data_IF_270730106338
#
_entry.id   IF_270730106338
#
_cell.length_a   1.000
_cell.length_b   1.000
_cell.length_c   1.000
_cell.angle_alpha   90.00
_cell.angle_beta   90.00
_cell.angle_gamma   90.00
#
_symmetry.space_group_name_H-M   'P 1'
#
loop_
_entity.id
_entity.type
_entity.pdbx_description
1 polymer ?
#
# COMPACT_ATOMS: atom_id res chain seq x y z
N UNK A 1 -6.69 -35.11 -12.22
CA UNK A 1 -6.65 -34.18 -12.88
C UNK A 1 -6.41 -33.05 -11.90
N UNK A 2 -4.87 -32.42 -11.93
CA UNK A 2 -4.69 -31.15 -10.97
C UNK A 2 -6.30 -29.90 -11.43
N UNK A 3 -6.15 -28.86 -10.30
CA UNK A 3 -6.78 -27.68 -10.61
C UNK A 3 -5.98 -26.66 -11.58
N UNK A 4 -6.71 -26.08 -12.06
CA UNK A 4 -6.36 -25.09 -12.94
C UNK A 4 -6.46 -23.33 -11.95
N UNK A 5 -5.38 -22.95 -12.54
CA UNK A 5 -5.51 -21.62 -11.62
C UNK A 5 -5.82 -20.30 -12.40
N UNK A 6 -7.08 -20.14 -11.53
CA UNK A 6 -7.58 -18.53 -12.02
C UNK A 6 -6.93 -17.25 -12.39
N UNK A 7 -5.36 -17.11 -13.42
CA UNK A 7 -4.70 -15.83 -13.44
C UNK A 7 -5.51 -14.80 -13.08
N UNK A 8 -5.45 -13.97 -12.13
CA UNK A 8 -5.67 -12.55 -11.81
C UNK A 8 -5.30 -11.40 -12.49
N UNK A 9 -3.36 -11.82 -12.36
CA UNK A 9 -2.66 -10.81 -12.81
C UNK A 9 -2.40 -11.19 -13.71
N UNK A 10 -2.63 -11.66 -14.59
CA UNK A 10 -2.63 -11.47 -16.59
C UNK A 10 -4.04 -10.94 -16.91
N UNK A 11 -5.20 -11.16 -16.01
CA UNK A 11 -7.06 -10.05 -16.20
C UNK A 11 -6.48 -9.09 -15.84
N UNK A 12 -6.04 -8.58 -14.30
CA UNK A 12 -6.00 -7.42 -14.05
C UNK A 12 -5.07 -6.60 -15.47
N UNK A 13 -4.12 -7.18 -15.74
CA UNK A 13 -3.04 -6.53 -17.09
C UNK A 13 -3.64 -6.01 -18.43
N UNK A 14 -4.58 -6.69 -18.59
CA UNK A 14 -5.99 -6.74 -19.72
C UNK A 14 -6.59 -5.47 -19.11
N UNK A 15 -7.42 -5.54 -18.34
CA UNK A 15 -8.38 -4.57 -18.27
C UNK A 15 -7.71 -3.60 -18.06
N UNK A 16 -6.66 -2.86 -17.66
CA UNK A 16 -5.50 -2.16 -17.12
C UNK A 16 -5.24 -1.21 -18.30
N UNK A 17 -5.06 -2.45 -19.80
CA UNK A 17 -4.74 -1.92 -20.91
C UNK A 17 -5.96 -1.88 -21.92
N UNK A 18 -7.00 -2.05 -21.69
CA UNK A 18 -8.60 -1.88 -22.03
C UNK A 18 -8.52 -0.57 -21.49
N UNK A 19 -8.80 -0.47 -20.42
CA UNK A 19 -8.90 0.69 -19.70
C UNK A 19 -8.04 2.19 -20.47
N UNK A 20 -7.20 1.92 -20.30
CA UNK A 20 -6.05 3.16 -21.08
C UNK A 20 -6.65 3.81 -21.93
N UNK A 21 -6.96 3.09 -22.82
CA UNK A 21 -7.67 2.82 -24.11
C UNK A 21 -8.98 3.73 -24.00
N UNK A 22 -9.55 2.97 -23.69
CA UNK A 22 -11.40 4.14 -23.02
C UNK A 22 -10.92 4.88 -22.45
N UNK A 23 -10.13 5.65 -21.35
CA UNK A 23 -9.85 6.74 -21.21
C UNK A 23 -8.99 7.69 -22.01
N UNK A 24 -8.12 7.31 -23.16
CA UNK A 24 -7.51 8.20 -23.94
C UNK A 24 -8.68 8.28 -24.94
N UNK A 25 -9.54 7.52 -25.43
CA UNK A 25 -11.00 7.62 -26.28
C UNK A 25 -11.71 8.78 -25.87
N UNK A 26 -12.05 8.62 -24.43
CA UNK A 26 -13.38 9.94 -23.95
C UNK A 26 -12.36 11.04 -23.73
N UNK A 27 -11.06 11.17 -23.23
CA UNK A 27 -10.44 12.59 -23.41
C UNK A 27 -10.67 13.23 -25.23
N UNK A 28 -10.48 12.08 -25.51
CA UNK A 28 -10.09 12.84 -27.21
C UNK A 28 -11.62 13.21 -27.67
N UNK A 29 -12.94 12.87 -27.43
CA UNK A 29 -13.66 12.49 -27.50
C UNK A 29 -14.76 13.86 -27.43
N UNK A 30 -14.57 13.80 -26.16
CA UNK A 30 -15.31 14.13 -25.63
C UNK A 30 -14.64 16.04 -24.32
N UNK A 31 -13.30 15.28 -24.36
CA UNK A 31 -12.36 16.57 -23.64
C UNK A 31 -12.95 16.43 -22.00
N UNK A 32 -13.69 14.91 -21.85
CA UNK A 32 -13.57 14.50 -19.91
C UNK A 32 -12.16 13.58 -19.50
N UNK A 33 -11.51 14.36 -18.71
CA UNK A 33 -10.72 13.24 -17.86
C UNK A 33 -11.46 13.09 -16.86
N UNK A 34 -12.00 11.32 -16.51
CA UNK A 34 -12.33 10.97 -15.40
C UNK A 34 -11.10 10.99 -14.14
N UNK A 35 -11.94 11.43 -13.07
CA UNK A 35 -11.53 11.63 -12.15
C UNK A 35 -11.73 11.19 -10.57
N UNK A 36 -11.10 10.01 -9.95
CA UNK A 36 -11.18 9.81 -9.10
C UNK A 36 -10.49 10.01 -7.24
N UNK A 37 -10.98 10.56 -6.76
CA UNK A 37 -11.13 11.14 -5.39
C UNK A 37 -10.86 10.07 -4.33
N UNK A 38 -9.76 10.09 -3.69
CA UNK A 38 -9.88 9.14 -2.31
C UNK A 38 -9.17 10.05 -1.55
N UNK A 39 -10.25 9.61 0.28
CA UNK A 39 -10.63 10.38 1.41
C UNK A 39 -10.12 9.40 2.22
N UNK A 40 -8.55 9.92 2.99
CA UNK A 40 -7.86 9.34 3.92
C UNK A 40 -8.26 10.06 5.28
N UNK A 41 -8.28 9.74 6.17
CA UNK A 41 -8.59 10.23 7.23
C UNK A 41 -7.81 9.44 8.98
N UNK A 42 -6.95 9.85 9.26
CA UNK A 42 -5.60 9.86 9.68
C UNK A 42 -4.60 8.99 9.52
N UNK A 43 -3.94 9.22 10.21
CA UNK A 43 -2.26 8.14 9.81
C UNK A 43 -2.07 7.06 9.75
N UNK A 44 -3.33 6.26 9.36
CA UNK A 44 -2.66 4.41 8.95
C UNK A 44 -2.04 4.34 7.71
N UNK A 45 -0.68 3.79 7.76
CA UNK A 45 0.09 3.41 7.31
C UNK A 45 -0.41 2.85 6.02
N UNK A 46 -1.28 1.71 6.25
CA UNK A 46 -1.10 0.46 5.31
C UNK A 46 -2.25 0.78 4.27
N UNK A 47 -3.60 2.29 4.60
CA UNK A 47 -4.59 3.03 4.01
C UNK A 47 -3.67 3.96 3.43
N UNK A 48 -2.20 4.84 3.17
CA UNK A 48 -1.53 5.70 2.71
C UNK A 48 -0.50 4.84 1.35
N UNK A 49 -0.38 3.72 1.91
CA UNK A 49 0.19 2.74 1.39
C UNK A 49 -1.05 2.33 0.06
N UNK A 50 -2.02 1.82 0.16
CA UNK A 50 -3.22 1.67 -0.36
C UNK A 50 -3.35 2.74 -1.76
N UNK A 51 -3.63 3.67 -0.72
CA UNK A 51 -4.20 5.65 -2.16
C UNK A 51 -2.68 5.14 -2.43
N UNK A 52 -1.56 5.24 -2.59
CA UNK A 52 -0.32 5.26 -3.58
C UNK A 52 -0.51 4.37 -4.30
N UNK A 53 -1.14 3.23 -3.96
CA UNK A 53 -1.12 1.73 -5.11
C UNK A 53 -2.33 2.44 -5.98
N UNK A 54 -3.37 3.15 -5.54
CA UNK A 54 -4.57 3.50 -6.47
C UNK A 54 -3.95 4.56 -7.62
N UNK A 55 -3.34 5.56 -7.14
CA UNK A 55 -2.71 6.25 -7.45
C UNK A 55 -1.42 6.26 -8.76
N UNK A 56 -0.77 5.44 -8.60
CA UNK A 56 0.02 4.35 -9.47
C UNK A 56 -0.51 3.56 -10.71
N UNK A 57 -1.90 2.87 -10.23
CA UNK A 57 -2.66 2.48 -11.03
C UNK A 57 -3.74 3.88 -12.66
N UNK A 58 -4.36 4.68 -11.57
CA UNK A 58 -4.76 5.68 -12.24
C UNK A 58 -3.64 6.48 -12.88
N UNK A 59 -2.62 6.96 -12.79
CA UNK A 59 -1.63 7.46 -13.45
C UNK A 59 -1.21 6.49 -15.01
N UNK A 60 -1.15 4.74 -15.04
CA UNK A 60 -1.30 4.24 -15.36
C UNK A 60 -2.24 4.02 -16.90
N UNK A 61 -3.16 4.20 -16.36
CA UNK A 61 -4.64 4.43 -17.60
C UNK A 61 -5.08 6.06 -17.51
N UNK A 62 -4.32 7.00 -17.38
CA UNK A 62 -4.46 7.84 -17.61
C UNK A 62 -6.14 8.48 -16.96
N UNK A 63 -6.25 8.21 -15.90
CA UNK A 63 -6.97 8.71 -14.93
C UNK A 63 -6.53 9.71 -13.79
N UNK A 64 -7.45 10.90 -13.74
CA UNK A 64 -7.06 11.38 -13.14
C UNK A 64 -6.88 11.29 -11.27
N UNK A 65 -6.30 11.40 -11.04
CA UNK A 65 -6.56 11.27 -8.99
C UNK A 65 -6.34 12.44 -8.23
N UNK A 66 -7.35 12.55 -7.53
CA UNK A 66 -7.06 13.39 -6.62
C UNK A 66 -7.24 12.91 -4.99
N UNK A 67 -5.91 12.64 -3.87
CA UNK A 67 -5.91 12.52 -2.61
C UNK A 67 -6.35 13.56 -1.89
N UNK A 68 -6.88 13.10 -1.05
CA UNK A 68 -7.47 14.09 0.26
C UNK A 68 -7.42 13.40 1.23
N UNK A 69 -6.34 13.90 2.11
CA UNK A 69 -5.89 13.34 3.17
C UNK A 69 -6.02 14.47 4.55
N UNK A 70 -6.90 13.78 5.28
CA UNK A 70 -7.12 14.79 7.08
C UNK A 70 -6.55 14.02 8.22
N UNK A 71 -6.36 15.16 8.96
CA UNK A 71 -5.72 14.83 9.85
C UNK A 71 -6.48 14.27 10.92
N UNK A 72 -5.78 12.65 11.83
CA UNK A 72 -6.70 12.07 12.87
C UNK A 72 -7.59 12.90 13.63
N UNK A 73 -7.10 13.93 14.10
CA UNK A 73 -7.87 15.02 14.84
C UNK A 73 -8.83 15.74 14.18
N UNK A 74 -9.25 15.76 12.68
CA UNK A 74 -10.37 15.98 12.03
C UNK A 74 -11.62 15.35 12.91
N UNK A 75 -12.36 16.43 13.00
CA UNK A 75 -14.00 16.06 13.50
C UNK A 75 -15.01 15.54 12.30
N UNK A 76 -16.18 15.02 12.64
CA UNK A 76 -17.31 14.62 11.98
C UNK A 76 -17.28 15.31 10.96
N UNK A 77 -18.08 16.79 11.26
CA UNK A 77 -18.30 17.45 10.20
C UNK A 77 -16.93 18.57 9.04
N UNK A 78 -16.11 18.50 10.28
CA UNK A 78 -14.66 18.52 8.65
C UNK A 78 -14.97 17.67 8.01
N UNK A 79 -14.79 16.64 8.05
CA UNK A 79 -14.61 15.21 7.47
C UNK A 79 -15.95 15.34 6.21
N UNK A 80 -17.01 15.80 6.74
CA UNK A 80 -18.66 15.89 6.13
C UNK A 80 -18.62 16.53 5.34
N UNK A 81 -18.09 17.95 5.30
CA UNK A 81 -18.17 18.84 4.45
C UNK A 81 -17.28 19.15 3.50
N UNK A 82 -15.87 18.10 3.46
CA UNK A 82 -14.92 17.61 2.45
C UNK A 82 -15.78 16.90 1.48
N UNK A 83 -16.43 16.00 2.15
CA UNK A 83 -17.12 14.77 1.35
C UNK A 83 -18.03 15.51 0.71
N UNK A 84 -18.83 16.28 1.20
CA UNK A 84 -20.26 17.18 0.43
C UNK A 84 -19.01 17.64 -0.85
N UNK A 85 -18.06 18.56 -0.40
CA UNK A 85 -17.59 18.79 -1.90
C UNK A 85 -17.07 18.33 -2.91
N UNK A 86 -16.52 16.92 -2.71
CA UNK A 86 -16.34 15.81 -3.38
C UNK A 86 -17.53 15.51 -4.09
N UNK A 87 -18.76 15.20 -3.39
CA UNK A 87 -19.87 15.04 -4.02
C UNK A 87 -20.65 16.08 -4.96
N UNK A 88 -20.18 17.02 -5.18
CA UNK A 88 -20.72 18.54 -5.83
C UNK A 88 -19.88 18.55 -6.90
N UNK A 89 -18.52 18.55 -6.93
CA UNK A 89 -17.79 18.57 -7.56
C UNK A 89 -17.36 18.26 -9.04
N UNK A 90 -18.08 18.95 -10.15
CA UNK A 90 -18.69 18.10 -11.41
C UNK A 90 -17.13 17.60 -12.27
N UNK A 91 -15.69 17.75 -11.63
CA UNK A 91 -14.42 17.35 -11.98
C UNK A 91 -14.24 16.12 -11.16
N UNK A 92 -14.96 15.84 -9.98
CA UNK A 92 -14.86 14.50 -9.47
C UNK A 92 -15.70 13.37 -10.08
N UNK A 93 -15.66 12.38 -10.52
CA UNK A 93 -16.10 11.34 -10.67
C UNK A 93 -16.54 10.01 -10.66
N UNK A 94 -15.18 9.60 -9.17
CA UNK A 94 -15.86 8.84 -8.59
C UNK A 94 -15.06 9.27 -7.35
N UNK A 95 -15.47 8.51 -6.08
CA UNK A 95 -15.32 8.93 -4.46
C UNK A 95 -15.04 7.21 -4.14
N UNK A 96 -13.78 7.65 -3.14
CA UNK A 96 -13.54 6.32 -2.25
C UNK A 96 -13.23 6.54 -1.22
N UNK A 97 -13.68 6.37 -0.04
CA UNK A 97 -13.44 6.61 1.42
C UNK A 97 -12.70 5.28 1.87
N UNK A 98 -11.02 5.66 2.84
CA UNK A 98 -10.52 4.82 2.82
C UNK A 98 -10.69 4.46 4.47
N UNK A 99 -10.85 3.05 4.35
CA UNK A 99 -10.47 2.21 5.89
C UNK A 99 -9.43 2.01 6.29
N UNK A 100 -8.96 2.09 7.86
CA UNK A 100 -10.23 2.38 8.71
C UNK A 100 -10.26 3.58 8.94
N UNK A 101 -11.11 4.39 9.34
CA UNK A 101 -11.14 5.67 9.88
C UNK A 101 -10.87 5.71 10.94
N UNK A 102 -10.75 6.73 11.75
CA UNK A 102 -10.86 7.25 13.71
C UNK A 102 -12.13 6.70 14.40
N UNK A 103 -11.92 5.96 15.50
CA UNK A 103 -13.08 5.36 16.14
C UNK A 103 -14.26 6.68 16.67
N UNK A 104 -13.66 8.21 16.74
CA UNK A 104 -14.61 9.23 16.38
C UNK A 104 -15.17 9.75 15.32
N UNK A 105 -14.87 9.29 14.40
CA UNK A 105 -15.37 9.05 13.06
C UNK A 105 -16.50 8.26 12.87
N UNK A 106 -17.62 8.24 12.04
CA UNK A 106 -18.56 7.52 11.58
C UNK A 106 -19.02 7.28 10.19
N UNK A 107 -18.14 6.04 10.25
CA UNK A 107 -18.03 5.65 8.70
C UNK A 107 -19.49 5.39 8.19
N UNK A 108 -20.23 5.08 8.79
CA UNK A 108 -21.85 5.27 8.37
C UNK A 108 -22.33 6.20 7.86
N UNK A 109 -22.08 7.07 8.56
CA UNK A 109 -22.87 8.13 8.12
C UNK A 109 -21.99 9.27 6.70
N UNK A 110 -20.78 8.93 6.47
CA UNK A 110 -19.98 9.14 5.88
C UNK A 110 -20.39 8.53 4.48
N UNK A 111 -20.72 7.36 4.45
CA UNK A 111 -21.32 6.30 2.99
C UNK A 111 -22.83 6.57 3.08
N UNK A 112 -23.45 7.20 3.80
CA UNK A 112 -24.99 7.52 3.76
C UNK A 112 -24.95 9.18 3.11
N UNK A 113 -23.83 9.64 3.24
CA UNK A 113 -23.75 10.89 2.90
C UNK A 113 -23.06 11.12 0.99
N UNK A 114 -22.02 10.41 0.94
CA UNK A 114 -21.64 9.68 -0.33
C UNK A 114 -22.77 9.95 -1.60
N UNK A 115 -22.54 10.72 -2.68
CA UNK A 115 -23.33 10.44 -3.52
C UNK A 115 -23.37 9.43 -4.46
N UNK A 116 -24.24 8.50 -4.87
CA UNK A 116 -23.95 7.23 -5.17
C UNK A 116 -24.17 7.30 -6.30
N UNK A 117 -24.24 8.13 -7.58
CA UNK A 117 -23.34 8.05 -8.67
C UNK A 117 -22.08 8.11 -8.98
N UNK A 118 -21.21 8.69 -7.77
CA UNK A 118 -19.58 8.84 -7.57
C UNK A 118 -19.33 7.68 -6.53
N UNK A 119 -20.22 6.75 -6.02
CA UNK A 119 -19.57 5.66 -4.73
C UNK A 119 -19.26 3.96 -5.55
N UNK A 120 -17.59 4.57 -6.64
CA UNK A 120 -17.28 3.82 -6.92
C UNK A 120 -16.76 2.20 -6.55
N UNK A 121 -16.82 2.44 -5.51
CA UNK A 121 -16.64 1.03 -4.54
C UNK A 121 -17.84 0.43 -3.96
N UNK A 122 -19.07 1.00 -4.66
CA UNK A 122 -20.18 0.34 -4.46
C UNK A 122 -20.86 -0.03 -2.84
N UNK A 123 -20.27 0.96 -1.96
CA UNK A 123 -20.50 0.61 -0.84
C UNK A 123 -21.82 1.55 -0.56
N UNK A 124 -22.44 2.53 -0.95
CA UNK A 124 -23.48 3.08 -0.61
C UNK A 124 -24.59 2.43 -0.94
N UNK A 125 -25.68 1.91 0.41
CA UNK A 125 -26.97 1.31 0.49
C UNK A 125 -28.01 1.25 -0.48
N UNK A 126 -28.09 2.23 -1.51
CA UNK A 126 -28.85 2.47 -2.85
C UNK A 126 -28.30 1.90 -4.16
N UNK A 127 -26.62 2.06 -3.78
CA UNK A 127 -26.07 0.95 -4.83
C UNK A 127 -26.27 -0.39 -4.58
N UNK A 128 -25.91 -0.77 -3.33
CA UNK A 128 -26.68 -2.16 -3.10
C UNK A 128 -28.36 -2.72 -2.91
N UNK A 129 -28.87 -1.77 -2.85
CA UNK A 129 -30.45 -1.79 -3.13
C UNK A 129 -30.97 -1.69 -4.47
N UNK A 130 -29.68 -1.29 -5.47
CA UNK A 130 -30.35 -1.20 -6.91
C UNK A 130 -29.46 -2.85 -7.57
N UNK A 131 -28.52 -3.47 -7.12
CA UNK A 131 -27.76 -4.36 -7.32
C UNK A 131 -29.27 -5.28 -7.22
N UNK A 132 -29.32 -5.27 -5.64
CA UNK A 132 -30.27 -6.91 -5.34
C UNK A 132 -32.25 -6.43 -6.02
N UNK A 133 -32.59 -5.26 -6.58
CA UNK A 133 -33.27 -5.03 -7.59
C UNK A 133 -33.23 -5.80 -9.17
N UNK A 134 -31.71 -5.76 -9.24
CA UNK A 134 -31.35 -5.49 -10.95
C UNK A 134 -31.88 -4.00 -11.31
N UNK A 135 -31.25 -2.71 -11.12
CA UNK A 135 -32.30 -1.84 -11.61
C UNK A 135 -30.92 -1.07 -12.30
N UNK A 136 -30.02 -1.02 -13.22
CA UNK A 136 -29.22 -0.49 -13.52
C UNK A 136 -29.43 1.10 -13.92
N UNK A 137 -28.50 2.28 -13.74
CA UNK A 137 -27.22 2.24 -13.46
C UNK A 137 -27.26 2.24 -11.90
N UNK A 138 -25.92 0.99 -11.34
CA UNK A 138 -25.92 1.03 -9.97
C UNK A 138 -23.99 0.37 -10.27
N UNK A 139 -23.34 1.26 -8.80
CA UNK A 139 -22.26 0.32 -8.87
C UNK A 139 -21.90 -0.78 -8.17
N UNK A 140 -20.87 -1.96 -8.45
CA UNK A 140 -20.85 -2.95 -7.47
C UNK A 140 -19.60 -2.97 -6.68
N UNK A 141 -19.48 -3.50 -5.13
CA UNK A 141 -18.17 -3.84 -4.73
C UNK A 141 -16.95 -4.35 -5.37
N UNK A 142 -15.93 -3.91 -5.67
CA UNK A 142 -14.93 -4.10 -6.63
C UNK A 142 -14.30 -5.38 -6.32
N UNK A 143 -14.44 -5.81 -5.30
CA UNK A 143 -14.19 -7.42 -4.84
C UNK A 143 -14.84 -8.32 -4.95
N UNK A 144 -16.39 -8.64 -4.99
CA UNK A 144 -17.01 -9.53 -6.10
C UNK A 144 -17.69 -9.38 -7.66
N UNK A 145 -17.21 -7.67 -7.77
CA UNK A 145 -16.79 -7.54 -9.30
C UNK A 145 -15.38 -8.15 -9.77
N UNK A 146 -14.74 -8.30 -9.31
CA UNK A 146 -13.32 -8.66 -9.76
C UNK A 146 -13.62 -10.43 -9.97
N UNK A 147 -13.91 -10.95 -9.00
CA UNK A 147 -14.84 -12.48 -8.27
C UNK A 147 -15.35 -12.78 -9.74
N UNK A 148 -16.37 -12.18 -9.88
CA UNK A 148 -16.70 -12.79 -11.43
C UNK A 148 -16.48 -12.39 -12.58
N UNK A 149 -15.07 -11.23 -12.74
CA UNK A 149 -14.51 -11.25 -13.91
C UNK A 149 -13.00 -12.08 -14.17
N UNK A 150 -12.91 -13.22 -13.09
CA UNK A 150 -12.12 -14.44 -13.16
C UNK A 150 -12.67 -15.20 -14.01
N UNK A 151 -14.06 -15.61 -13.31
CA UNK A 151 -15.12 -16.83 -13.37
C UNK A 151 -15.24 -16.36 -14.81
N UNK A 152 -15.85 -15.27 -15.40
CA UNK A 152 -16.10 -14.88 -17.08
C UNK A 152 -14.77 -15.46 -17.78
N UNK A 153 -13.41 -14.83 -17.12
CA UNK A 153 -12.21 -15.30 -17.82
C UNK A 153 -12.17 -16.68 -18.17
N UNK A 154 -12.43 -17.25 -16.97
CA UNK A 154 -12.40 -18.62 -17.07
C UNK A 154 -13.34 -19.34 -17.91
N UNK A 155 -14.16 -18.61 -18.48
CA UNK A 155 -15.35 -19.63 -19.43
C UNK A 155 -15.97 -20.50 -18.40
N UNK A 156 -16.53 -20.11 -17.33
CA UNK A 156 -17.54 -21.00 -16.07
C UNK A 156 -18.82 -20.28 -16.93
N UNK A 157 -19.56 -21.19 -17.32
CA UNK A 157 -21.08 -21.71 -17.76
C UNK A 157 -21.59 -21.30 -16.28
N UNK A 158 -22.08 -20.37 -15.75
CA UNK A 158 -22.82 -20.10 -14.69
C UNK A 158 -24.49 -20.58 -14.90
N UNK A 159 -25.33 -20.79 -15.63
CA UNK A 159 -26.40 -21.09 -15.50
C UNK A 159 -26.59 -22.31 -15.23
N UNK A 160 -27.81 -22.71 -14.21
CA UNK A 160 -28.02 -23.63 -13.59
C UNK A 160 -27.18 -24.37 -12.51
N UNK A 161 -25.62 -23.51 -11.92
CA UNK A 161 -24.43 -23.84 -11.64
C UNK A 161 -24.85 -23.71 -10.09
N UNK A 162 -24.87 -24.69 -9.03
CA UNK A 162 -25.16 -24.05 -7.70
C UNK A 162 -23.74 -23.13 -6.77
N UNK A 163 -24.05 -22.33 -6.49
CA UNK A 163 -23.01 -21.18 -5.95
C UNK A 163 -22.71 -21.23 -4.74
N UNK A 164 -22.05 -21.58 -3.86
CA UNK A 164 -22.32 -21.72 -2.37
C UNK A 164 -21.10 -19.95 -1.96
N UNK A 165 -21.54 -19.50 -1.20
CA UNK A 165 -20.87 -18.02 -0.65
C UNK A 165 -20.74 -18.58 1.09
N UNK A 166 -19.38 -18.93 1.39
CA UNK A 166 -19.15 -18.27 2.30
C UNK A 166 -18.46 -17.48 2.77
N UNK A 167 -19.57 -16.63 3.93
CA UNK A 167 -19.40 -15.37 4.31
C UNK A 167 -20.63 -14.54 3.97
N UNK A 168 -20.98 -13.12 4.62
CA UNK A 168 -22.26 -12.23 4.35
C UNK A 168 -22.22 -11.41 4.96
N UNK A 169 -20.90 -10.85 4.60
CA UNK A 169 -20.52 -9.16 4.66
C UNK A 169 -21.21 -8.42 3.34
N UNK A 170 -21.78 -7.14 4.02
CA UNK A 170 -22.39 -5.86 2.87
C UNK A 170 -21.64 -5.89 1.27
N UNK A 171 -20.32 -6.04 1.88
CA UNK A 171 -19.49 -5.36 0.66
C UNK A 171 -18.19 -6.82 -0.39
N UNK A 172 -18.77 -8.12 0.26
CA UNK A 172 -18.23 -8.94 -0.60
C UNK A 172 -19.72 -10.10 -0.62
N UNK A 173 -19.60 -10.90 0.76
CA UNK A 173 -20.71 -12.24 0.47
C UNK A 173 -21.86 -11.91 -0.05
N UNK A 174 -22.57 -10.74 0.06
CA UNK A 174 -24.52 -10.09 -0.54
C UNK A 174 -23.86 -10.15 -1.31
N UNK A 175 -23.14 -9.62 -2.03
CA UNK A 175 -23.33 -8.60 -3.51
C UNK A 175 -22.34 -9.56 -4.47
N UNK A 176 -21.59 -10.60 -3.90
CA UNK A 176 -21.53 -11.89 -4.88
C UNK A 176 -22.50 -12.61 -4.79
N UNK A 177 -23.21 -13.26 -4.06
CA UNK A 177 -24.30 -13.91 -3.88
C UNK A 177 -25.76 -12.78 -5.02
N UNK A 178 -25.68 -11.80 -5.14
CA UNK A 178 -26.69 -11.61 -6.18
C UNK A 178 -25.47 -11.58 -7.62
N UNK A 179 -24.82 -11.30 -7.89
CA UNK A 179 -23.79 -11.49 -8.81
C UNK A 179 -23.81 -12.32 -9.96
N UNK A 180 -23.92 -13.48 -8.77
CA UNK A 180 -24.35 -15.12 -9.32
C UNK A 180 -25.66 -15.55 -9.68
N UNK A 181 -26.63 -14.99 -8.86
CA UNK A 181 -28.41 -15.22 -9.02
C UNK A 181 -28.72 -14.42 -10.59
N UNK A 182 -28.19 -12.86 -10.44
CA UNK A 182 -28.20 -12.83 -12.03
C UNK A 182 -27.47 -12.88 -12.96
N UNK A 183 -26.49 -14.15 -12.97
CA UNK A 183 -25.96 -15.07 -14.01
C UNK A 183 -26.82 -16.26 -13.28
N UNK A 184 -27.98 -16.59 -13.04
CA UNK A 184 -28.72 -17.53 -13.28
C UNK A 184 -28.17 -18.64 -12.39
N UNK A 185 -27.34 -18.85 -11.03
CA UNK A 185 -26.80 -19.72 -10.34
C UNK A 185 -27.93 -19.56 -9.67
N UNK A 186 -28.35 -20.83 -9.05
CA UNK A 186 -28.80 -21.56 -7.63
C UNK A 186 -27.86 -21.30 -6.63
N UNK A 187 -28.36 -19.88 -5.40
CA UNK A 187 -27.25 -19.37 -4.84
C UNK A 187 -27.55 -19.79 -3.38
N UNK A 188 -26.47 -20.38 -2.62
CA UNK A 188 -26.46 -20.41 -1.16
C UNK A 188 -25.50 -19.35 -0.60
N UNK A 189 -25.95 -18.77 0.68
CA UNK A 189 -25.22 -17.97 1.04
C UNK A 189 -25.44 -18.38 3.07
N UNK A 190 -24.16 -18.47 3.12
CA UNK A 190 -23.66 -19.59 4.37
C UNK A 190 -22.91 -18.28 5.25
N UNK A 191 -22.86 -18.42 6.66
CA UNK A 191 -22.42 -17.88 7.75
C UNK A 191 -22.30 -18.88 8.87
N UNK A 192 -21.47 -17.88 10.00
CA UNK A 192 -21.55 -18.62 11.02
C UNK A 192 -22.50 -19.43 11.73
N UNK A 193 -23.97 -19.52 11.74
CA UNK A 193 -24.67 -19.67 12.27
C UNK A 193 -24.85 -21.16 11.33
N UNK A 194 -24.71 -21.30 10.03
CA UNK A 194 -24.93 -22.18 9.00
C UNK A 194 -24.39 -23.20 10.01
N UNK A 195 -25.86 -24.52 9.45
CA UNK A 195 -25.70 -25.97 10.30
C UNK A 195 -25.37 -26.68 9.41
N UNK A 196 -24.41 -27.67 9.60
CA UNK A 196 -23.53 -28.41 8.78
C UNK A 196 -23.28 -28.08 7.49
N UNK A 197 -22.01 -26.41 7.66
CA UNK A 197 -21.24 -25.99 6.73
C UNK A 197 -20.78 -26.84 6.14
N UNK A 198 -20.11 -27.99 6.13
CA UNK A 198 -19.48 -28.81 5.41
C UNK A 198 -20.27 -29.59 4.76
N UNK A 199 -21.06 -29.82 4.51
CA UNK A 199 -22.28 -30.82 3.63
C UNK A 199 -22.58 -29.54 2.85
N UNK A 200 -23.14 -28.43 3.15
CA UNK A 200 -23.37 -26.90 2.26
C UNK A 200 -22.37 -27.38 1.30
N UNK A 201 -21.18 -26.80 1.63
CA UNK A 201 -20.06 -26.53 0.70
C UNK A 201 -19.49 -28.05 -0.28
N UNK A 202 -19.91 -28.97 -0.07
CA UNK A 202 -19.65 -30.18 -0.80
C UNK A 202 -20.56 -30.38 -1.79
N UNK A 203 -21.69 -29.28 -2.04
CA UNK A 203 -22.53 -28.88 -2.59
C UNK A 203 -22.38 -27.98 -4.56
N UNK A 204 -21.09 -27.05 -3.60
CA UNK A 204 -21.08 -26.23 -4.72
C UNK A 204 -20.31 -26.61 -5.90
N UNK A 205 -20.91 -26.53 -7.42
CA UNK A 205 -19.99 -26.43 -8.35
C UNK A 205 -18.92 -24.57 -8.27
N UNK A 206 -19.42 -23.78 -7.87
CA UNK A 206 -18.52 -22.77 -7.26
C UNK A 206 -18.83 -22.03 -6.09
N UNK A 207 -17.57 -22.64 -5.36
CA UNK A 207 -17.51 -22.09 -3.98
C UNK A 207 -16.45 -20.75 -3.62
N UNK A 208 -17.35 -19.59 -2.86
CA UNK A 208 -16.60 -18.19 -3.10
C UNK A 208 -17.08 -18.15 -1.55
N UNK A 209 -15.11 -18.16 -1.41
CA UNK A 209 -14.96 -17.24 0.46
C UNK A 209 -14.71 -16.24 0.75
N UNK A 210 -15.56 -15.64 1.22
CA UNK A 210 -14.95 -14.41 1.75
C UNK A 210 -15.45 -14.74 3.20
N UNK A 211 -14.49 -15.09 3.68
CA UNK A 211 -14.20 -15.37 5.33
C UNK A 211 -12.71 -14.74 5.78
N UNK A 212 -12.78 -13.99 6.50
CA UNK A 212 -11.49 -13.95 7.45
C UNK A 212 -10.63 -14.65 8.51
N UNK A 213 -11.03 -15.75 8.14
CA UNK A 213 -10.52 -17.28 8.99
C UNK A 213 -9.57 -17.70 8.05
N UNK A 214 -8.03 -18.11 8.61
CA UNK A 214 -7.24 -18.68 7.42
C UNK A 214 -7.64 -20.24 7.69
N UNK A 215 -7.61 -20.83 6.89
CA UNK A 215 -8.10 -22.64 6.76
C UNK A 215 -9.44 -23.29 7.51
N UNK A 216 -9.87 -22.11 7.82
CA UNK A 216 -11.33 -22.66 7.89
C UNK A 216 -12.80 -23.81 6.87
N UNK A 217 -11.99 -23.59 5.68
CA UNK A 217 -12.73 -24.67 4.69
C UNK A 217 -11.42 -25.82 4.66
N UNK A 218 -11.83 -27.08 4.37
CA UNK A 218 -11.21 -28.17 4.94
C UNK A 218 -11.02 -28.90 3.13
N UNK A 219 -10.36 -29.73 2.50
CA UNK A 219 -10.32 -30.04 0.96
C UNK A 219 -11.19 -31.00 0.83
N UNK A 220 -12.11 -31.33 2.33
CA UNK A 220 -12.83 -32.00 2.01
C UNK A 220 -14.34 -31.78 1.89
N UNK A 221 -14.65 -30.64 2.04
CA UNK A 221 -15.38 -29.95 1.70
C UNK A 221 -16.12 -29.01 0.59
N UNK A 222 -15.01 -29.57 -0.64
CA UNK A 222 -14.80 -29.14 -1.84
C UNK A 222 -14.95 -30.18 -2.53
N UNK A 223 -16.47 -30.08 -3.36
CA UNK A 223 -16.65 -31.06 -4.41
C UNK A 223 -15.46 -31.09 -5.40
N UNK A 224 -15.39 -31.86 -5.67
CA UNK A 224 -14.23 -32.26 -7.20
C UNK A 224 -14.73 -31.66 -8.33
N UNK A 225 -14.13 -30.87 -9.20
CA UNK A 225 -14.51 -30.39 -9.83
C UNK A 225 -15.08 -29.23 -9.76
N UNK A 226 -15.16 -28.82 -8.39
CA UNK A 226 -15.39 -27.32 -8.34
C UNK A 226 -14.83 -26.33 -8.65
N UNK A 227 -15.18 -24.97 -8.72
CA UNK A 227 -14.48 -23.86 -9.06
C UNK A 227 -14.54 -22.92 -7.21
N UNK A 228 -12.76 -22.73 -6.82
CA UNK A 228 -12.74 -22.29 -5.67
C UNK A 228 -12.42 -20.63 -6.31
N UNK A 229 -13.49 -19.54 -5.31
CA UNK A 229 -12.67 -18.09 -5.23
C UNK A 229 -12.07 -17.68 -3.99
N UNK A 230 -10.85 -18.04 -3.62
CA UNK A 230 -10.87 -17.55 -2.23
C UNK A 230 -10.11 -16.40 -2.43
N UNK A 231 -9.97 -15.77 -1.18
CA UNK A 231 -9.36 -14.33 -0.87
C UNK A 231 -8.57 -14.48 0.61
N UNK A 232 -7.18 -14.47 0.55
CA UNK A 232 -6.37 -14.52 1.47
C UNK A 232 -5.96 -13.14 1.67
N UNK A 233 -5.97 -12.00 2.88
CA UNK A 233 -4.90 -10.88 3.72
C UNK A 233 -3.76 -11.57 3.83
N UNK A 234 -2.70 -11.31 3.66
CA UNK A 234 -1.33 -11.63 3.83
C UNK A 234 -0.85 -10.81 5.18
N UNK A 235 -1.06 -10.71 6.52
CA UNK A 235 -0.27 -8.97 7.17
C UNK A 235 0.99 -9.84 7.15
N UNK A 236 2.10 -8.80 6.93
CA UNK A 236 3.69 -9.07 7.15
C UNK A 236 3.85 -8.69 8.49
N UNK A 237 4.29 -9.90 9.65
CA UNK A 237 4.61 -9.63 10.80
C UNK A 237 5.26 -8.84 11.28
N UNK A 238 5.27 -8.29 12.10
CA UNK A 238 5.91 -6.96 12.82
C UNK A 238 7.25 -7.88 13.57
N UNK A 239 8.40 -6.80 13.03
CA UNK A 239 9.73 -7.07 13.15
C UNK A 239 10.47 -8.42 11.80
N UNK A 240 9.60 -8.46 11.06
CA UNK A 240 9.87 -8.80 9.47
C UNK A 240 11.71 -7.75 9.19
N UNK A 241 12.86 -8.67 9.24
CA UNK A 241 13.93 -7.34 9.24
C UNK A 241 13.72 -6.70 7.47
N UNK A 242 13.43 -4.94 7.67
CA UNK A 242 13.50 -4.36 6.27
C UNK A 242 14.96 -3.56 6.35
N UNK A 243 15.17 -3.03 5.09
CA UNK A 243 14.99 -3.97 4.20
C UNK A 243 15.18 -5.55 3.84
N UNK A 244 13.74 -5.99 3.28
CA UNK A 244 13.64 -6.99 2.31
C UNK A 244 12.88 -7.62 1.24
N UNK A 245 12.75 -8.56 0.61
CA UNK A 245 12.02 -9.02 -0.47
C UNK A 245 11.91 -10.39 0.41
N UNK A 246 10.19 -10.09 0.10
CA UNK A 246 9.73 -11.62 0.69
C UNK A 246 8.80 -12.36 -0.51
N UNK A 247 8.98 -13.47 -0.68
CA UNK A 247 8.03 -14.25 -2.13
C UNK A 247 6.77 -14.43 -1.17
N UNK A 248 5.49 -14.23 -2.17
CA UNK A 248 4.12 -14.75 -2.00
C UNK A 248 3.98 -16.03 -2.66
N UNK A 249 4.23 -17.11 -2.08
CA UNK A 249 3.95 -18.82 -2.59
C UNK A 249 2.72 -19.17 -2.18
N UNK A 250 1.92 -19.94 -2.92
CA UNK A 250 0.82 -20.27 -2.78
C UNK A 250 0.56 -21.98 -2.89
N UNK A 251 0.12 -23.00 -1.76
CA UNK A 251 -0.24 -24.11 -2.15
C UNK A 251 -1.52 -24.62 -1.12
N UNK A 252 -1.20 -25.93 -1.44
CA UNK A 252 -2.78 -26.36 -1.19
C UNK A 252 -1.77 -28.06 0.00
N UNK A 253 -2.65 -27.92 0.85
CA UNK A 253 -1.91 -29.05 2.21
C UNK A 253 -3.41 -29.99 1.94
N UNK A 254 -2.91 -31.82 2.63
CA UNK A 254 -3.87 -32.16 3.01
C UNK A 254 -3.89 -31.84 4.12
N UNK A 255 -5.09 -31.63 4.86
CA UNK A 255 -5.72 -31.30 6.35
C UNK A 255 -5.57 -32.09 7.38
N UNK A 256 -5.25 -33.40 7.05
CA UNK A 256 -5.13 -34.47 7.86
C UNK A 256 -4.01 -34.96 8.00
N UNK A 257 -3.03 -35.16 6.64
CA UNK A 257 -1.70 -35.30 7.05
C UNK A 257 -0.73 -34.30 7.46
N UNK A 258 -1.52 -33.23 7.37
CA UNK A 258 -0.65 -32.10 7.11
C UNK A 258 0.79 -31.46 5.53
N UNK A 259 0.83 -32.83 4.91
CA UNK A 259 1.42 -33.20 3.16
C UNK A 259 1.11 -31.84 2.20
N UNK A 260 1.22 -31.50 1.90
CA UNK A 260 1.57 -30.38 0.79
C UNK A 260 1.27 -31.64 -0.80
N UNK A 261 0.15 -30.91 -1.50
CA UNK A 261 -0.74 -31.39 -2.24
C UNK A 261 0.17 -31.01 -3.61
N UNK A 262 0.82 -31.81 -4.73
CA UNK A 262 1.62 -31.58 -5.72
C UNK A 262 0.58 -30.39 -6.86
N UNK A 263 1.34 -29.61 -7.13
CA UNK A 263 0.78 -28.51 -8.69
C UNK A 263 2.36 -28.76 -9.07
N UNK A 264 1.85 -29.88 -10.73
CA UNK A 264 2.85 -30.21 -11.71
C UNK A 264 3.65 -30.85 -10.61
N UNK A 265 5.21 -30.48 -10.77
CA UNK A 265 6.72 -30.59 -10.18
C UNK A 265 6.85 -30.40 -9.08
N UNK A 266 6.26 -29.48 -8.37
CA UNK A 266 6.17 -28.54 -7.52
C UNK A 266 4.93 -29.06 -6.13
N UNK A 267 4.88 -28.30 -5.14
CA UNK A 267 4.20 -28.48 -4.19
C UNK A 267 3.56 -27.10 -3.51
N UNK A 268 4.15 -26.05 -4.54
CA UNK A 268 3.44 -24.57 -4.00
C UNK A 268 4.25 -23.92 -5.83
N UNK A 269 3.07 -22.81 -5.85
CA UNK A 269 3.29 -21.73 -7.18
C UNK A 269 3.70 -20.40 -6.53
N UNK A 270 4.79 -19.97 -6.78
CA UNK A 270 5.18 -18.07 -6.71
C UNK A 270 4.04 -17.35 -7.45
N UNK A 271 3.74 -16.98 -6.80
CA UNK A 271 2.72 -15.36 -7.15
C UNK A 271 3.87 -14.41 -8.17
N UNK A 272 4.55 -13.70 -6.73
CA UNK A 272 4.90 -12.41 -6.86
C UNK A 272 6.20 -12.51 -5.65
N UNK A 273 6.65 -11.64 -6.33
CA UNK A 273 7.84 -11.01 -5.26
C UNK A 273 7.71 -9.66 -4.82
N UNK A 274 7.36 -9.35 -3.78
CA UNK A 274 7.13 -7.63 -2.68
C UNK A 274 8.50 -7.45 -1.73
N UNK A 275 8.77 -6.47 -2.08
CA UNK A 275 9.71 -5.27 -1.34
C UNK A 275 8.80 -4.87 -0.06
N UNK A 276 9.45 -5.17 1.30
CA UNK A 276 8.92 -4.34 2.14
C UNK A 276 10.18 -3.06 3.25
N UNK A 277 9.62 -1.93 2.89
CA UNK A 277 10.79 -0.62 4.03
C UNK A 277 10.38 -0.90 5.14
N UNK A 278 12.08 -0.04 5.95
CA UNK A 278 11.72 -0.09 7.40
C UNK A 278 10.72 0.74 7.95
N UNK A 279 10.28 0.34 9.04
CA UNK A 279 9.43 0.96 9.70
C UNK A 279 10.39 1.96 10.50
N UNK A 280 9.92 3.20 11.14
CA UNK A 280 10.48 4.64 12.38
C UNK A 280 11.08 3.82 12.88
N UNK A 281 10.67 2.68 14.21
CA UNK A 281 11.73 1.66 15.17
C UNK A 281 12.40 1.32 15.23
N UNK A 282 12.69 0.77 13.23
CA UNK A 282 13.81 -0.64 13.77
C UNK A 282 14.94 0.35 12.82
N UNK A 283 14.88 1.50 12.61
CA UNK A 283 16.16 1.86 12.36
C UNK A 283 17.74 1.88 13.08
N UNK A 284 18.81 1.50 12.67
CA UNK A 284 20.22 1.47 12.88
C UNK A 284 20.43 2.74 13.87
N UNK A 285 21.39 2.74 14.55
CA UNK A 285 21.29 3.57 16.16
C UNK A 285 20.07 4.68 15.80
N UNK A 286 18.73 4.06 15.88
CA UNK A 286 17.53 5.25 16.06
C UNK A 286 17.67 6.12 17.43
N UNK A 287 17.47 7.31 17.09
CA UNK A 287 17.59 8.61 17.34
C UNK A 287 16.68 10.06 17.06
N UNK A 288 16.41 10.93 17.16
CA UNK A 288 15.66 11.66 16.86
C UNK A 288 16.57 13.05 17.03
N UNK A 289 17.20 13.85 15.76
CA UNK A 289 17.93 14.94 15.62
C UNK A 289 17.02 15.96 14.89
N UNK A 290 16.69 16.83 15.67
CA UNK A 290 15.71 17.78 14.85
C UNK A 290 16.88 18.59 13.88
N UNK A 291 16.49 19.28 13.44
CA UNK A 291 16.87 20.30 11.85
C UNK A 291 16.20 21.03 12.19
N UNK A 292 16.10 22.57 12.68
CA UNK A 292 15.17 23.93 12.50
C UNK A 292 13.54 23.27 12.64
N UNK A 293 13.05 22.43 13.39
CA UNK A 293 11.62 22.30 13.01
C UNK A 293 11.17 21.17 12.03
N UNK A 294 12.13 21.27 10.58
CA UNK A 294 12.07 21.20 9.30
C UNK A 294 12.43 19.60 8.91
N UNK A 295 13.47 18.81 9.48
CA UNK A 295 14.12 18.15 8.87
C UNK A 295 14.16 17.13 10.26
N UNK A 296 13.84 15.61 10.98
CA UNK A 296 14.46 15.11 11.21
C UNK A 296 15.89 13.73 11.07
N UNK A 297 16.83 13.68 11.15
CA UNK A 297 17.45 12.59 11.22
C UNK A 297 16.63 11.40 12.16
N UNK A 298 16.03 10.66 11.47
CA UNK A 298 15.30 9.52 12.57
C UNK A 298 16.14 8.42 12.89
N UNK A 299 17.56 8.02 11.98
CA UNK A 299 18.27 6.91 12.12
C UNK A 299 19.33 6.97 11.07
N UNK A 300 20.44 6.08 11.89
CA UNK A 300 21.89 5.94 10.41
C UNK A 300 22.40 4.53 10.77
N UNK A 301 22.78 4.54 9.64
CA UNK A 301 23.88 3.08 9.26
C UNK A 301 25.68 3.42 8.93
N UNK A 302 26.30 2.68 9.50
CA UNK A 302 27.59 3.39 9.35
C UNK A 302 28.25 1.60 8.90
N UNK A 303 28.77 1.17 8.20
CA UNK A 303 28.81 0.31 7.11
C UNK A 303 30.27 -0.40 8.18
N UNK A 304 31.31 0.82 8.84
CA UNK A 304 32.16 -0.09 9.66
C UNK A 304 32.44 1.39 10.75
N UNK A 305 33.17 0.73 11.75
CA UNK A 305 34.01 1.76 12.27
C UNK A 305 35.49 1.56 12.76
N UNK A 306 35.87 1.07 12.04
CA UNK A 306 37.11 0.95 11.34
C UNK A 306 37.74 0.88 10.05
N UNK A 307 38.66 1.80 10.03
CA UNK A 307 39.16 1.97 8.80
C UNK A 307 41.28 2.44 8.27
N UNK A 308 41.23 2.41 6.65
CA UNK A 308 42.65 2.19 6.43
C UNK A 308 42.38 3.96 5.45
N UNK A 309 43.61 4.66 5.24
CA UNK A 309 43.75 5.70 4.49
C UNK A 309 43.41 4.95 3.08
N UNK A 310 43.29 5.88 2.10
CA UNK A 310 42.29 5.12 0.89
C UNK A 310 40.83 4.42 0.55
N UNK A 311 40.67 4.05 1.78
CA UNK A 311 38.90 3.33 1.93
C UNK A 311 38.06 4.59 1.51
N UNK A 312 36.77 3.53 1.51
CA UNK A 312 35.98 4.32 1.57
C UNK A 312 34.51 4.11 2.90
N UNK A 313 34.14 4.65 3.17
CA UNK A 313 33.21 4.53 3.95
C UNK A 313 31.34 4.59 3.57
N UNK A 314 30.79 4.13 4.01
CA UNK A 314 29.35 3.91 3.85
C UNK A 314 28.57 4.33 5.29
N UNK A 315 27.86 5.41 4.59
CA UNK A 315 26.85 6.16 5.90
C UNK A 315 25.66 6.31 5.10
N UNK A 316 24.61 5.52 5.63
CA UNK A 316 22.99 5.66 5.55
C UNK A 316 22.04 6.49 6.29
N UNK A 317 21.65 7.31 5.91
CA UNK A 317 20.83 8.22 6.83
C UNK A 317 19.56 8.49 6.55
N UNK A 318 18.60 8.46 7.44
CA UNK A 318 17.06 8.21 7.68
C UNK A 318 16.64 9.55 7.44
N UNK A 319 15.72 9.94 6.74
CA UNK A 319 14.94 11.81 7.25
C UNK A 319 13.57 12.09 6.92
N UNK A 320 13.00 12.02 8.35
CA UNK A 320 11.86 12.67 7.55
C UNK A 320 11.33 14.20 7.99
N UNK A 321 10.65 14.20 7.08
CA UNK A 321 9.82 15.98 7.22
C UNK A 321 9.12 15.81 8.21
N UNK A 322 9.67 17.09 9.24
CA UNK A 322 8.84 17.43 10.56
C UNK A 322 7.54 18.62 10.00
N UNK A 323 8.38 19.63 9.38
CA UNK A 323 7.35 20.76 8.83
C UNK A 323 7.50 20.80 7.22
N UNK A 324 6.61 21.83 7.01
CA UNK A 324 6.51 22.14 5.50
C UNK A 324 7.80 23.08 5.09
N UNK A 325 8.14 23.26 4.04
CA UNK A 325 9.53 23.48 3.94
C UNK A 325 9.26 24.05 2.56
N UNK A 326 9.81 25.79 2.46
CA UNK A 326 9.93 26.32 1.16
C UNK A 326 10.90 26.32 0.59
N UNK A 327 11.75 25.61 0.71
CA UNK A 327 13.12 25.78 0.50
C UNK A 327 13.63 24.77 0.30
N UNK A 328 14.68 23.71 -0.46
CA UNK A 328 15.46 23.08 -0.95
C UNK A 328 17.03 22.72 -0.21
N UNK A 329 17.03 21.64 0.67
CA UNK A 329 17.82 21.79 1.20
C UNK A 329 19.04 20.49 1.15
N UNK A 330 20.25 20.51 1.42
CA UNK A 330 21.24 19.78 1.38
C UNK A 330 21.42 19.23 2.90
N UNK A 331 22.05 17.71 2.71
CA UNK A 331 22.39 16.97 4.09
C UNK A 331 23.72 17.24 3.09
N UNK A 332 24.93 17.31 4.78
CA UNK A 332 26.18 17.11 4.64
C UNK A 332 26.35 15.79 5.85
N UNK A 333 27.55 15.01 5.25
CA UNK A 333 28.31 14.53 6.22
C UNK A 333 29.91 14.34 6.02
N UNK A 334 30.40 14.65 6.88
CA UNK A 334 31.72 15.09 6.93
C UNK A 334 32.46 14.37 8.01
N UNK A 335 33.76 13.52 7.94
CA UNK A 335 34.51 12.89 8.80
C UNK A 335 35.85 13.83 8.84
N UNK A 336 35.91 14.35 10.06
CA UNK A 336 36.71 15.26 10.81
C UNK A 336 37.90 14.66 11.89
N UNK A 337 39.31 14.69 11.49
CA UNK A 337 40.20 14.86 12.75
C UNK A 337 40.19 15.93 13.73
N UNK A 338 39.78 16.03 15.17
CA UNK A 338 40.16 17.05 15.86
C UNK A 338 41.72 17.64 16.00
N UNK A 339 41.42 19.10 16.07
CA UNK A 339 40.33 19.83 15.96
C UNK A 339 40.46 20.32 14.71
N UNK A 340 39.08 19.94 14.19
CA UNK A 340 38.17 20.51 12.43
C UNK A 340 38.82 20.03 11.41
N UNK A 341 39.63 19.49 11.25
CA UNK A 341 40.10 19.10 9.49
C UNK A 341 39.24 18.48 9.19
N UNK A 342 38.44 18.28 7.84
CA UNK A 342 37.85 17.40 7.61
C UNK A 342 38.39 16.99 5.89
N UNK A 343 38.46 15.43 6.44
CA UNK A 343 39.18 14.59 5.87
C UNK A 343 38.51 13.60 4.66
N UNK A 344 37.50 13.60 4.91
CA UNK A 344 36.11 12.91 3.62
C UNK A 344 34.79 13.87 4.05
N UNK A 345 34.22 13.99 2.65
CA UNK A 345 32.87 14.31 2.98
C UNK A 345 31.91 14.22 1.43
N UNK A 346 30.63 14.06 1.83
CA UNK A 346 29.60 14.18 0.97
C UNK A 346 28.70 14.94 1.49
N UNK A 347 28.51 15.85 0.13
CA UNK A 347 27.10 16.85 0.62
C UNK A 347 25.80 16.70 -1.01
N UNK A 348 24.51 15.93 0.18
CA UNK A 348 24.05 15.49 -0.59
C UNK A 348 22.26 16.29 -0.48
N UNK A 349 21.62 17.28 -1.87
CA UNK A 349 20.48 17.41 -2.02
C UNK A 349 19.66 16.32 -1.96
N UNK A 350 18.77 16.67 -0.69
CA UNK A 350 17.25 15.78 -0.22
C UNK A 350 16.71 15.71 -1.29
N UNK A 351 16.72 14.70 -2.17
CA UNK A 351 15.46 14.23 -3.06
C UNK A 351 15.24 12.70 -2.90
N UNK A 352 13.73 12.87 -3.15
CA UNK A 352 13.07 11.92 -2.82
C UNK A 352 12.32 11.54 -4.62
N UNK A 353 12.73 10.81 -5.33
CA UNK A 353 11.95 10.43 -6.08
C UNK A 353 11.72 11.62 -7.30
N UNK A 354 13.04 12.13 -7.43
CA UNK A 354 12.50 13.92 -8.26
C UNK A 354 12.39 14.95 -7.39
N UNK A 355 11.91 15.17 -6.00
CA UNK A 355 11.06 15.48 -5.62
C UNK A 355 12.07 15.95 -5.27
N UNK A 356 12.19 17.69 -4.78
CA UNK A 356 13.23 18.09 -3.64
C UNK A 356 12.67 18.53 -2.20
N UNK A 357 13.25 19.36 -1.35
CA UNK A 357 12.67 19.18 0.07
C UNK A 357 11.38 20.27 -0.10
N UNK A 358 11.46 21.61 -1.05
CA UNK A 358 10.29 21.92 -1.22
C UNK A 358 8.80 21.61 -1.63
N UNK A 359 9.04 20.81 -2.11
CA UNK A 359 7.96 19.78 -2.46
C UNK A 359 7.92 18.97 -1.43
N UNK A 360 8.33 18.71 -0.12
CA UNK A 360 7.87 17.48 0.20
C UNK A 360 6.87 17.57 1.49
N UNK A 361 5.94 16.65 1.82
CA UNK A 361 5.01 17.15 2.80
C UNK A 361 5.61 16.82 4.46
N UNK A 362 5.03 16.90 5.29
CA UNK A 362 5.26 16.61 7.10
C UNK A 362 4.96 14.94 6.98
N UNK A 363 6.17 14.18 7.17
CA UNK A 363 5.63 13.26 7.58
C UNK A 363 6.41 12.21 6.08
N UNK A 364 6.72 13.03 5.16
CA UNK A 364 7.79 12.76 4.29
C UNK A 364 8.89 11.72 4.89
N UNK A 365 9.12 10.71 4.27
CA UNK A 365 10.41 10.17 4.39
C UNK A 365 11.56 9.95 3.47
N UNK A 366 12.66 10.17 3.72
CA UNK A 366 14.07 9.78 2.57
C UNK A 366 15.34 8.74 3.09
N UNK A 367 15.48 8.14 2.64
CA UNK A 367 16.51 7.21 3.04
C UNK A 367 17.92 7.67 1.75
N UNK A 368 19.12 8.23 2.28
CA UNK A 368 19.79 8.68 1.40
C UNK A 368 21.68 7.93 1.93
N UNK A 369 21.96 7.71 1.04
CA UNK A 369 23.90 6.68 1.18
C UNK A 369 24.74 8.14 0.76
N UNK A 370 25.48 8.12 1.78
CA UNK A 370 26.45 9.09 1.11
C UNK A 370 27.93 8.07 1.35
N UNK A 371 28.85 8.51 0.71
CA UNK A 371 30.15 8.22 0.44
C UNK A 371 31.36 8.63 0.86
N UNK A 372 31.97 8.39 2.27
CA UNK A 372 33.37 9.22 2.56
C UNK A 372 34.33 8.49 2.36
N UNK A 373 35.32 9.08 1.16
CA UNK A 373 36.12 8.58 0.89
C UNK A 373 37.72 9.53 1.36
N UNK A 374 38.14 8.29 1.99
CA UNK A 374 39.25 8.84 2.68
C UNK A 374 40.94 8.38 1.80
N UNK A 375 40.74 9.84 1.86
CA UNK A 375 42.31 9.67 0.98
C UNK A 375 43.31 9.36 1.76
N UNK A 376 44.29 8.61 0.73
CA UNK A 376 45.60 7.83 1.14
C UNK A 376 46.44 8.73 2.11
N UNK A 377 46.53 9.68 1.96
CA UNK A 377 47.28 10.55 2.98
C UNK A 377 46.97 10.85 4.64
N UNK A 378 45.53 10.00 4.75
CA UNK A 378 44.73 10.74 6.30
C UNK A 378 45.69 10.01 7.28
N UNK A 379 45.72 10.74 8.64
CA UNK A 379 46.91 10.72 9.71
C UNK A 379 45.75 9.22 10.39
N UNK A 380 46.80 8.51 10.95
CA UNK A 380 45.90 7.54 12.57
C UNK A 380 45.74 8.46 12.95
N UNK A 381 44.08 8.18 13.77
CA UNK A 381 43.38 8.60 14.48
C UNK A 381 42.22 8.57 15.07
N UNK A 382 41.37 8.86 15.77
CA UNK A 382 39.57 8.86 15.73
C UNK A 382 39.54 10.35 14.87
N UNK A 383 38.77 9.48 14.47
CA UNK A 383 38.01 10.73 12.95
C UNK A 383 35.93 9.92 13.49
N UNK A 384 35.84 11.89 13.58
CA UNK A 384 34.12 12.12 14.22
C UNK A 384 33.72 12.16 12.46
N UNK A 385 32.09 11.60 12.55
CA UNK A 385 31.40 11.79 11.61
C UNK A 385 30.31 12.83 12.13
N UNK A 386 30.13 14.02 11.53
CA UNK A 386 29.47 14.84 11.75
C UNK A 386 28.56 15.14 10.62
N UNK A 387 27.12 15.47 10.87
CA UNK A 387 25.95 15.56 10.34
C UNK A 387 25.15 17.02 10.25
N UNK A 388 25.12 17.67 8.87
CA UNK A 388 23.82 18.35 9.44
C UNK A 388 23.67 19.09 8.43
N UNK A 389 22.22 20.09 8.32
CA UNK A 389 21.67 20.17 6.90
C UNK A 389 21.67 21.83 6.76
N UNK A 390 21.91 22.12 5.47
CA UNK A 390 22.07 23.74 5.24
C UNK A 390 21.10 23.86 3.88
N UNK A 391 20.56 25.22 4.30
CA UNK A 391 19.60 25.85 2.94
C UNK A 391 20.43 25.75 1.61
N UNK A 392 20.08 24.91 0.28
CA UNK A 392 21.18 25.12 -0.88
C UNK A 392 21.53 26.38 -1.39
N UNK A 393 20.79 27.60 -1.23
CA UNK A 393 20.75 28.71 -2.00
C UNK A 393 21.26 29.76 -1.22
N UNK A 394 20.88 29.66 0.00
CA UNK A 394 21.66 30.46 1.15
C UNK A 394 23.08 30.50 1.85
N UNK A 395 23.24 29.09 1.92
CA UNK A 395 23.82 27.45 2.54
C UNK A 395 23.83 28.35 4.30
N UNK A 396 22.91 28.60 4.61
CA UNK A 396 22.65 29.08 6.09
C UNK A 396 22.52 27.70 6.67
N UNK A 397 22.99 27.16 7.30
CA UNK A 397 22.88 25.88 8.29
C UNK A 397 21.54 26.09 9.19
N UNK A 398 20.95 25.42 8.94
CA UNK A 398 19.70 24.58 9.91
C UNK A 398 20.15 24.40 11.38
N UNK A 399 19.26 24.56 12.26
CA UNK A 399 20.37 24.62 13.88
C UNK A 399 19.66 23.39 14.62
N UNK A 400 20.48 22.58 15.04
CA UNK A 400 20.60 21.07 15.88
C UNK A 400 21.00 21.32 17.28
N UNK A 401 20.07 21.22 18.13
CA UNK A 401 20.28 20.65 19.29
C UNK A 401 20.82 22.10 20.39
N UNK A 402 20.28 23.44 19.62
CA UNK A 402 20.37 24.55 19.96
C UNK A 402 22.19 24.99 19.39
N UNK A 403 22.32 24.80 18.84
CA UNK A 403 23.55 24.95 18.61
C UNK A 403 23.90 25.19 16.46
N UNK A 404 24.73 25.78 15.76
CA UNK A 404 24.26 25.94 14.22
C UNK A 404 25.58 24.69 13.91
N UNK A 405 26.41 23.95 14.36
CA UNK A 405 26.84 23.04 13.97
C UNK A 405 26.30 21.94 13.77
N UNK A 406 27.40 21.04 13.63
CA UNK A 406 26.35 19.62 12.70
C UNK A 406 26.34 19.21 14.19
N UNK A 407 25.88 17.88 14.20
CA UNK A 407 25.63 17.02 15.16
C UNK A 407 26.59 15.47 15.13
N UNK A 408 27.30 15.37 15.85
CA UNK A 408 28.50 14.57 15.73
C UNK A 408 27.28 12.71 16.03
N UNK A 409 27.63 12.11 15.01
CA UNK A 409 27.10 10.89 14.79
C UNK A 409 27.89 9.65 15.79
N UNK A 410 29.30 9.62 15.08
CA UNK A 410 29.57 8.17 15.27
C UNK A 410 31.34 8.65 15.30
N UNK A 411 32.35 7.70 16.26
CA UNK A 411 33.50 7.60 15.60
C UNK A 411 34.35 6.65 14.92
N UNK A 412 35.57 6.73 14.41
CA UNK A 412 35.55 6.09 13.31
C UNK A 412 37.36 5.92 13.65
N UNK A 413 38.09 4.51 13.64
CA UNK A 413 39.48 4.49 14.06
C UNK A 413 40.15 4.37 12.48
N UNK A 414 41.10 5.13 12.23
CA UNK A 414 41.90 5.26 10.90
C UNK A 414 43.05 4.86 11.43
N UNK A 415 43.52 3.42 11.02
CA UNK A 415 45.07 2.85 11.54
C UNK A 415 45.93 2.97 10.65
#
# INVERSE_FOLDING_TARGET
MSAEILDGRALAKEIRATLKNDVAALRARAGISPTLAVLRIGDDDASAGYARAIQKTCDGVGVDFREVDMPFAAQQGEVEEVLNELNTAPEVHGIMILEPVPDHISHAALIDMLNPAKDVDGVHPINAGRLQADRPPYFVPATPAGGIRLLEKAGVAFKGKEAVIVGRSDIVGKPMAMLLLHRHCTVTLCHSRTVDLPAVCRRADILCLAIGRAEMVKPDWVKPGAIVVDRHLLTIPPGVPAPATLRIEAGLYDARSGERLAVGNADRVALADIGVAPAPGDLPNAGRVDFGGKLALAGYDLDRRHSAPGDSLTLTMWWDALGVMDRDYVAFAHLLLPPDAVWAQDDRLLERSGARTSAWRVGDRLQATYTLALPETAPPGIYHVEVGVYDKDTYERLPVGGSEQGVALARIKVE
#
